data_IF_545269485201
#
_entry.id   IF_545269485201
#
_cell.length_a   1.000
_cell.length_b   1.000
_cell.length_c   1.000
_cell.angle_alpha   90.00
_cell.angle_beta   90.00
_cell.angle_gamma   90.00
#
_symmetry.space_group_name_H-M   'P 1'
#
loop_
_entity.id
_entity.type
_entity.pdbx_description
1 polymer ?
#
# COMPACT_ATOMS: atom_id res chain seq x y z
N UNK A 1 8.10 -0.72 -7.89
CA UNK A 1 8.51 0.69 -8.23
C UNK A 1 7.78 1.34 -9.37
N UNK A 2 7.65 0.64 -10.51
CA UNK A 2 6.83 1.19 -11.09
C UNK A 2 5.26 1.62 -11.06
N UNK A 3 4.79 0.93 -10.44
CA UNK A 3 3.28 0.93 -10.45
C UNK A 3 3.25 2.42 -9.02
N UNK A 4 4.17 2.83 -8.22
CA UNK A 4 3.40 3.79 -7.32
C UNK A 4 3.58 4.96 -8.08
N UNK A 5 4.77 4.93 -9.38
CA UNK A 5 5.00 5.97 -9.84
C UNK A 5 3.38 6.50 -11.08
N UNK A 6 3.70 4.98 -11.33
CA UNK A 6 2.35 5.05 -12.58
C UNK A 6 0.66 5.66 -11.67
N UNK A 7 0.82 4.93 -10.90
CA UNK A 7 -0.53 5.53 -9.79
C UNK A 7 -0.45 6.99 -9.26
N UNK A 8 0.65 7.53 -9.33
CA UNK A 8 0.37 9.00 -8.90
C UNK A 8 0.80 10.34 -9.75
N UNK A 9 0.76 9.72 -11.31
CA UNK A 9 1.02 10.51 -12.33
C UNK A 9 2.48 11.54 -12.22
N UNK A 10 3.57 10.21 -11.70
CA UNK A 10 4.93 10.82 -11.39
C UNK A 10 5.66 9.91 -12.45
N UNK A 11 5.04 9.79 -13.65
CA UNK A 11 5.51 9.25 -14.75
C UNK A 11 7.07 10.12 -15.49
N UNK A 12 6.47 11.34 -15.12
CA UNK A 12 7.54 12.03 -15.85
C UNK A 12 8.99 12.29 -14.92
N UNK A 13 8.80 11.85 -13.84
CA UNK A 13 10.18 11.13 -13.00
C UNK A 13 11.24 9.99 -13.43
N UNK A 14 10.25 9.60 -14.32
CA UNK A 14 11.17 8.20 -15.01
C UNK A 14 11.32 8.64 -16.84
N UNK A 15 13.00 8.47 -16.39
CA UNK A 15 13.46 8.49 -17.99
C UNK A 15 14.21 7.05 -18.31
N UNK A 16 13.16 6.05 -19.14
CA UNK A 16 13.25 4.96 -19.21
C UNK A 16 12.84 3.70 -18.13
N UNK A 17 14.25 3.33 -17.83
CA UNK A 17 13.87 2.57 -16.37
C UNK A 17 14.37 3.42 -15.34
N UNK A 18 15.03 4.91 -15.09
CA UNK A 18 15.80 5.43 -14.35
C UNK A 18 14.76 6.50 -13.75
N UNK A 19 14.69 6.84 -12.71
CA UNK A 19 14.17 7.60 -11.56
C UNK A 19 15.33 9.06 -11.96
N UNK A 20 14.48 10.03 -11.95
CA UNK A 20 15.25 11.18 -11.81
C UNK A 20 15.93 11.86 -10.67
N UNK A 21 16.96 11.38 -10.40
CA UNK A 21 18.08 11.41 -9.06
C UNK A 21 18.16 12.76 -8.56
N UNK A 22 18.09 13.76 -9.85
CA UNK A 22 18.15 15.58 -9.14
C UNK A 22 17.29 15.58 -8.61
N UNK A 23 15.99 15.15 -9.46
CA UNK A 23 14.59 15.88 -8.67
C UNK A 23 14.29 14.77 -7.05
N UNK A 24 14.60 13.47 -7.16
CA UNK A 24 14.49 13.03 -6.01
C UNK A 24 15.45 13.83 -4.63
N UNK A 25 16.53 14.14 -4.86
CA UNK A 25 17.71 14.72 -3.99
C UNK A 25 16.89 16.28 -4.06
N UNK A 26 16.43 16.53 -4.55
CA UNK A 26 16.05 18.08 -4.38
C UNK A 26 14.96 17.67 -3.24
N UNK A 27 13.86 16.80 -3.84
CA UNK A 27 12.80 16.60 -2.70
C UNK A 27 13.30 16.56 -1.08
N UNK A 28 14.14 15.37 -1.47
CA UNK A 28 14.81 14.74 -0.05
C UNK A 28 15.62 16.37 0.83
N UNK A 29 16.39 17.04 -0.18
CA UNK A 29 16.52 18.46 0.72
C UNK A 29 15.61 19.35 0.98
N UNK A 30 13.95 18.73 0.48
CA UNK A 30 13.13 19.82 1.22
C UNK A 30 12.11 19.36 2.12
N UNK A 31 12.33 18.16 2.52
CA UNK A 31 11.66 16.93 2.97
C UNK A 31 11.83 17.27 4.91
N UNK A 32 10.89 16.52 5.17
CA UNK A 32 10.90 16.94 6.94
C UNK A 32 11.71 15.72 7.80
N UNK A 33 12.41 15.83 7.97
CA UNK A 33 13.34 15.10 8.56
C UNK A 33 13.05 14.17 10.26
N UNK A 34 12.86 13.04 10.18
CA UNK A 34 12.67 12.08 11.41
C UNK A 34 13.99 11.34 11.79
N UNK A 35 14.58 11.22 12.61
CA UNK A 35 15.62 10.46 13.28
C UNK A 35 15.14 9.35 14.21
N UNK A 36 15.34 8.32 13.95
CA UNK A 36 15.01 7.07 14.51
C UNK A 36 16.48 5.94 14.93
N UNK A 37 16.39 4.98 15.73
CA UNK A 37 17.20 4.13 15.65
C UNK A 37 17.27 3.20 14.51
N UNK A 38 19.07 3.57 14.35
CA UNK A 38 19.37 2.83 12.98
C UNK A 38 19.02 3.54 11.87
N UNK A 39 19.07 5.51 12.12
CA UNK A 39 19.10 5.94 10.39
C UNK A 39 17.88 7.26 10.55
N UNK A 40 16.72 7.86 9.53
CA UNK A 40 16.53 8.71 9.32
C UNK A 40 15.51 8.68 8.13
N UNK A 41 13.98 9.14 8.27
CA UNK A 41 13.28 9.08 7.35
C UNK A 41 13.58 10.65 7.05
N UNK A 42 13.18 10.81 5.35
CA UNK A 42 12.83 11.95 5.36
C UNK A 42 11.23 12.27 4.08
N UNK A 43 10.60 13.28 4.85
CA UNK A 43 9.09 12.79 3.97
C UNK A 43 8.33 13.95 3.79
N UNK A 44 8.37 14.33 2.17
CA UNK A 44 8.38 15.34 1.31
C UNK A 44 6.55 14.80 1.26
N UNK A 45 6.12 15.95 1.95
CA UNK A 45 4.65 15.88 1.53
C UNK A 45 4.08 17.16 0.18
N UNK A 46 3.22 16.58 -0.72
CA UNK A 46 2.43 17.11 -1.53
C UNK A 46 1.22 17.49 -1.51
N UNK A 47 0.83 18.59 -2.26
CA UNK A 47 -0.32 19.43 -1.62
C UNK A 47 -1.61 18.19 -1.89
N UNK A 48 -1.72 17.29 -2.79
CA UNK A 48 -2.39 16.51 -2.75
C UNK A 48 -2.77 15.04 -1.58
N UNK A 49 -1.84 15.59 -1.04
CA UNK A 49 -1.33 14.45 0.35
C UNK A 49 -0.68 13.39 0.00
N UNK A 50 -0.25 13.18 -1.16
CA UNK A 50 0.84 12.15 -1.90
C UNK A 50 2.54 12.87 -0.36
N UNK A 51 2.76 11.37 -0.19
CA UNK A 51 4.16 11.99 0.50
C UNK A 51 5.28 10.77 -0.01
N UNK A 52 6.21 11.29 0.19
CA UNK A 52 7.67 10.75 -0.73
C UNK A 52 8.16 10.21 0.35
N UNK A 53 8.95 9.27 1.02
CA UNK A 53 9.24 8.72 2.24
C UNK A 53 10.74 8.17 1.70
N UNK A 54 11.99 9.33 2.22
CA UNK A 54 13.64 8.58 1.48
C UNK A 54 13.53 7.99 3.07
N UNK A 55 14.32 6.68 2.91
CA UNK A 55 14.99 6.16 3.99
C UNK A 55 16.67 6.04 4.01
N UNK A 56 17.23 6.66 5.44
CA UNK A 56 18.64 6.27 5.03
C UNK A 56 19.06 5.76 5.99
N UNK A 57 20.31 4.88 5.93
CA UNK A 57 21.13 4.79 6.90
C UNK A 57 22.32 5.02 6.97
N UNK A 58 23.50 5.85 7.68
CA UNK A 58 24.46 5.91 7.96
C UNK A 58 24.32 7.34 6.63
N UNK A 59 23.44 8.18 6.09
CA UNK A 59 23.12 9.16 5.00
C UNK A 59 23.13 8.73 3.63
N UNK A 60 23.60 6.96 3.71
CA UNK A 60 23.04 6.13 2.28
C UNK A 60 21.69 5.67 2.49
N UNK A 61 21.05 6.76 0.80
CA UNK A 61 19.45 5.97 1.09
C UNK A 61 19.61 4.70 0.60
N UNK A 62 18.69 4.21 1.55
CA UNK A 62 18.42 2.82 1.35
C UNK A 62 17.01 2.03 0.92
N UNK A 63 16.25 3.39 0.55
CA UNK A 63 14.51 3.16 0.08
C UNK A 63 14.05 4.22 -0.45
N UNK A 64 13.14 4.18 -0.97
CA UNK A 64 12.18 5.02 -0.82
C UNK A 64 10.39 4.48 -1.21
N UNK A 65 9.71 4.87 -0.19
CA UNK A 65 8.17 4.78 -0.27
C UNK A 65 7.75 6.19 -0.44
N UNK A 66 6.04 5.50 -1.17
CA UNK A 66 4.90 6.39 -1.19
C UNK A 66 3.56 5.92 -0.20
N UNK A 67 3.46 6.93 -0.19
CA UNK A 67 1.79 6.78 0.67
C UNK A 67 0.78 7.77 0.42
N UNK A 68 -0.51 7.83 0.24
CA UNK A 68 -1.35 8.78 0.37
C UNK A 68 -2.07 8.99 1.28
N UNK A 69 -1.80 10.16 1.56
CA UNK A 69 -2.77 10.53 2.73
C UNK A 69 -4.34 10.86 2.32
N UNK A 70 -5.12 10.46 3.24
CA UNK A 70 -6.30 10.27 3.51
C UNK A 70 -7.55 10.32 4.49
N UNK A 71 -8.42 9.42 4.32
CA UNK A 71 -9.80 9.36 5.75
C UNK A 71 -9.87 7.85 6.06
N UNK A 72 -9.19 6.81 5.45
CA UNK A 72 -9.11 5.90 5.79
C UNK A 72 -7.95 5.16 6.65
N UNK A 73 -8.14 5.17 7.82
CA UNK A 73 -7.88 4.74 9.34
C UNK A 73 -8.87 3.34 9.45
N UNK A 74 -7.80 2.23 9.47
CA UNK A 74 -7.92 1.14 10.29
C UNK A 74 -7.03 0.98 11.63
N UNK A 75 -8.14 0.08 12.56
CA UNK A 75 -7.25 -0.59 13.83
C UNK A 75 -6.92 -1.81 13.75
N UNK A 76 -5.89 -1.68 14.16
CA UNK A 76 -5.39 -3.63 13.45
C UNK A 76 -4.26 -4.17 14.97
N UNK A 77 -4.56 -5.15 14.31
CA UNK A 77 -2.90 -5.70 15.43
C UNK A 77 -2.48 -6.80 14.66
N UNK A 78 -1.16 -6.64 14.66
CA UNK A 78 0.23 -7.21 14.30
C UNK A 78 0.05 -9.13 14.44
N UNK A 79 0.16 -9.29 13.65
CA UNK A 79 -0.04 -11.11 13.93
C UNK A 79 1.75 -11.43 13.42
N UNK A 80 2.02 -11.64 12.59
CA UNK A 80 3.40 -11.82 11.73
C UNK A 80 3.91 -10.79 10.66
N UNK A 81 5.23 -10.96 10.57
CA UNK A 81 6.18 -10.22 9.96
C UNK A 81 5.63 -11.01 8.71
N UNK A 82 5.82 -10.86 7.26
CA UNK A 82 5.65 -11.24 6.20
C UNK A 82 6.68 -10.62 5.20
N UNK A 83 6.84 -11.47 4.15
CA UNK A 83 7.86 -11.14 2.69
C UNK A 83 9.03 -10.59 3.97
N UNK A 84 10.39 -10.27 2.62
CA UNK A 84 11.14 -9.51 2.86
C UNK A 84 11.75 -8.55 3.91
N UNK A 85 12.84 -8.70 4.62
CA UNK A 85 12.88 -7.34 5.98
C UNK A 85 13.19 -6.29 5.47
N UNK A 86 12.78 -5.05 5.01
CA UNK A 86 13.95 -3.79 4.91
C UNK A 86 14.21 -3.28 5.79
N UNK A 87 14.79 -2.13 5.44
CA UNK A 87 15.71 -1.43 6.78
C UNK A 87 14.64 -0.14 6.82
N UNK A 88 14.26 0.05 8.07
CA UNK A 88 13.16 1.05 8.44
C UNK A 88 11.86 0.86 7.81
N UNK A 89 11.78 -0.37 7.18
CA UNK A 89 10.03 -0.41 7.01
C UNK A 89 9.55 -1.52 7.77
N UNK A 90 8.81 -2.21 7.82
CA UNK A 90 8.01 -3.71 8.24
C UNK A 90 6.86 -4.00 7.08
N UNK A 91 6.69 -5.27 6.74
CA UNK A 91 5.71 -5.87 6.22
C UNK A 91 4.82 -6.71 6.73
N UNK A 92 3.81 -7.08 7.48
CA UNK A 92 3.20 -7.64 8.39
C UNK A 92 1.29 -7.92 7.60
N UNK A 93 1.37 -9.38 8.20
CA UNK A 93 0.27 -9.82 8.28
C UNK A 93 -0.65 -9.01 9.72
N UNK A 94 -1.81 -8.37 9.26
CA UNK A 94 -2.46 -7.19 10.78
C UNK A 94 -3.43 -8.18 10.22
N UNK A 95 -4.75 -8.43 11.47
CA UNK A 95 -6.04 -8.69 11.82
C UNK A 95 -6.90 -7.61 12.36
N UNK A 96 -7.88 -6.86 11.90
CA UNK A 96 -8.94 -5.95 12.28
C UNK A 96 -9.41 -7.00 13.89
N UNK A 97 -9.81 -5.88 14.87
CA UNK A 97 -10.27 -6.30 16.22
C UNK A 97 -10.78 -7.55 16.46
N UNK A 98 -11.90 -7.72 15.84
CA UNK A 98 -13.42 -8.90 15.58
C UNK A 98 -11.71 -10.32 15.30
N UNK A 99 -10.89 -10.15 14.75
CA UNK A 99 -10.38 -11.11 14.14
C UNK A 99 -11.22 -11.46 12.97
N UNK A 100 -11.85 -11.15 12.46
CA UNK A 100 -12.59 -11.66 11.19
C UNK A 100 -11.89 -11.28 9.72
N UNK A 101 -10.87 -10.57 9.92
CA UNK A 101 -10.13 -9.91 8.61
C UNK A 101 -8.97 -10.12 8.57
N UNK A 102 -7.87 -10.37 7.58
CA UNK A 102 -6.63 -10.16 7.91
C UNK A 102 -6.18 -9.69 6.38
N UNK A 103 -4.89 -8.57 6.59
CA UNK A 103 -4.50 -7.68 5.70
C UNK A 103 -3.14 -8.10 5.54
N UNK A 104 -2.30 -7.30 4.98
CA UNK A 104 -0.78 -7.53 4.43
C UNK A 104 -0.73 -5.96 4.30
N UNK A 105 0.16 -5.23 4.89
CA UNK A 105 0.18 -3.81 5.28
C UNK A 105 1.83 -3.64 5.48
N UNK A 106 2.49 -2.72 4.59
CA UNK A 106 3.82 -2.14 4.65
C UNK A 106 3.60 -1.28 5.57
N UNK A 107 4.53 -1.11 7.14
CA UNK A 107 4.45 -0.06 7.62
C UNK A 107 6.23 1.25 7.45
N UNK A 108 5.65 1.94 6.74
CA UNK A 108 7.26 2.95 6.42
C UNK A 108 7.96 3.52 6.88
N UNK A 109 7.10 3.84 8.64
CA UNK A 109 7.53 4.54 9.29
C UNK A 109 7.75 3.33 10.66
N UNK A 110 7.96 2.44 10.75
CA UNK A 110 8.21 1.11 11.02
C UNK A 110 8.95 2.15 12.46
N UNK A 111 10.34 2.41 12.30
CA UNK A 111 10.92 2.54 13.38
C UNK A 111 10.43 3.40 14.50
N UNK A 112 9.78 4.24 14.23
CA UNK A 112 9.28 5.48 14.78
C UNK A 112 7.83 4.98 16.11
N UNK A 113 7.95 3.61 16.05
CA UNK A 113 6.59 2.81 16.80
C UNK A 113 7.27 2.42 17.97
N UNK A 114 6.36 2.35 19.03
CA UNK A 114 7.21 2.12 19.94
C UNK A 114 7.37 0.68 21.02
N UNK A 115 6.60 -0.23 20.34
CA UNK A 115 6.22 -1.64 20.44
C UNK A 115 5.67 -2.25 19.62
N UNK A 116 5.96 -3.45 18.93
CA UNK A 116 5.54 -4.36 17.96
C UNK A 116 5.24 -5.58 18.45
N UNK A 117 4.12 -5.98 19.41
CA UNK A 117 3.91 -7.06 19.99
C UNK A 117 2.24 -7.30 19.21
N UNK A 118 1.88 -8.91 19.39
CA UNK A 118 0.85 -9.32 19.54
C UNK A 118 -0.76 -8.97 20.13
N UNK A 119 -0.21 -7.44 21.46
CA UNK A 119 -1.49 -7.58 22.39
C UNK A 119 -1.61 -5.82 21.95
N UNK A 120 -1.39 -5.01 21.58
CA UNK A 120 -1.15 -3.90 20.57
C UNK A 120 -1.67 -3.48 19.58
N UNK A 121 -3.29 -2.71 19.69
CA UNK A 121 -3.46 -2.33 18.72
C UNK A 121 -3.01 -1.29 18.08
N UNK A 122 -2.70 -1.23 16.61
CA UNK A 122 -2.85 -0.10 15.93
C UNK A 122 -3.31 0.59 15.21
N UNK A 123 -3.81 1.92 15.21
CA UNK A 123 -4.39 2.89 14.44
C UNK A 123 -2.98 2.86 13.24
N UNK A 124 -3.26 3.00 11.57
CA UNK A 124 -3.15 2.90 10.50
C UNK A 124 -3.71 3.80 9.48
N UNK A 125 -3.05 4.97 8.92
CA UNK A 125 -3.62 5.78 8.02
C UNK A 125 -3.21 4.60 6.40
N UNK A 126 -4.34 4.35 5.99
CA UNK A 126 -3.93 2.79 4.87
C UNK A 126 -4.57 3.61 3.61
N UNK A 127 -3.91 3.24 2.32
CA UNK A 127 -4.27 3.39 1.01
C UNK A 127 -3.50 2.13 0.55
N UNK A 128 -4.09 1.64 -0.48
CA UNK A 128 -3.76 1.09 -1.58
C UNK A 128 -3.68 1.43 -2.97
N UNK A 129 -1.98 0.86 -3.75
CA UNK A 129 -2.24 1.21 -4.99
C UNK A 129 -2.63 0.26 -5.99
N UNK A 130 -3.66 0.65 -6.70
CA UNK A 130 -4.21 -0.17 -7.73
C UNK A 130 -3.16 -1.14 -8.82
N UNK A 131 -2.73 -2.45 -8.40
CA UNK A 131 -2.50 -2.69 -10.14
C UNK A 131 -3.41 -3.13 -11.02
N UNK A 132 -4.62 -3.75 -11.04
CA UNK A 132 -5.73 -3.96 -11.73
C UNK A 132 -6.93 -3.60 -11.29
N UNK A 133 -7.75 -2.71 -12.04
CA UNK A 133 -9.30 -2.74 -11.87
C UNK A 133 -10.84 -3.26 -12.57
N UNK A 134 -11.42 -3.89 -12.42
CA UNK A 134 -12.44 -4.04 -12.94
C UNK A 134 -13.62 -2.96 -12.01
N UNK A 135 -14.44 -2.54 -13.11
CA UNK A 135 -15.50 -1.56 -12.50
C UNK A 135 -17.01 -2.21 -12.92
N UNK A 136 -17.83 -1.94 -12.06
CA UNK A 136 -19.15 -2.70 -12.71
C UNK A 136 -20.25 -1.62 -12.27
N UNK A 137 -21.52 -1.66 -12.54
CA UNK A 137 -22.81 -0.58 -12.06
C UNK A 137 -23.29 -0.88 -11.34
N UNK A 138 -23.79 -2.12 -10.88
CA UNK A 138 -23.98 -3.25 -9.79
C UNK A 138 -23.43 -4.28 -9.18
N UNK A 139 -23.43 -4.78 -7.69
CA UNK A 139 -23.33 -5.73 -7.63
C UNK A 139 -23.67 -7.58 -8.38
N UNK A 140 -24.99 -7.53 -9.12
CA UNK A 140 -25.53 -8.01 -10.19
C UNK A 140 -24.84 -7.95 -11.22
N UNK A 141 -24.21 -7.14 -12.20
CA UNK A 141 -23.43 -7.53 -13.05
C UNK A 141 -22.29 -7.69 -12.70
N UNK A 142 -21.47 -7.65 -11.48
CA UNK A 142 -20.46 -8.54 -11.62
C UNK A 142 -20.29 -9.65 -11.20
N UNK A 143 -21.38 -10.54 -10.41
CA UNK A 143 -22.12 -11.75 -10.13
C UNK A 143 -22.15 -11.84 -11.85
N UNK A 144 -22.59 -11.67 -12.65
CA UNK A 144 -22.46 -12.10 -14.11
C UNK A 144 -21.82 -12.25 -15.48
N UNK A 145 -20.77 -11.04 -14.93
CA UNK A 145 -19.73 -11.24 -15.61
C UNK A 145 -18.53 -11.97 -15.11
N UNK A 146 -18.52 -12.62 -13.66
CA UNK A 146 -17.69 -13.51 -12.67
C UNK A 146 -17.73 -14.98 -12.66
N UNK A 147 -16.68 -15.68 -13.06
CA UNK A 147 -17.46 -17.15 -12.48
C UNK A 147 -17.43 -17.05 -11.23
N UNK A 148 -18.81 -18.22 -10.79
CA UNK A 148 -19.08 -18.22 -9.69
C UNK A 148 -17.55 -18.28 -8.42
N UNK A 149 -16.97 -19.00 -8.79
CA UNK A 149 -15.86 -19.45 -7.73
C UNK A 149 -14.27 -18.53 -7.97
N UNK A 150 -14.74 -17.24 -8.90
CA UNK A 150 -13.65 -16.27 -9.03
C UNK A 150 -14.08 -14.81 -8.11
N UNK A 151 -15.57 -15.19 -7.34
CA UNK A 151 -16.48 -13.81 -7.02
C UNK A 151 -15.65 -13.95 -5.42
N UNK A 152 -15.43 -12.35 -5.49
CA UNK A 152 -14.76 -12.39 -4.24
C UNK A 152 -16.46 -11.67 -3.85
N UNK A 153 -16.56 -11.71 -2.37
CA UNK A 153 -17.12 -11.07 -1.49
C UNK A 153 -17.68 -9.66 -1.12
N UNK A 154 -18.44 -9.10 -0.64
CA UNK A 154 -18.70 -7.49 -0.75
C UNK A 154 -17.90 -7.18 0.68
N UNK A 155 -16.97 -6.32 0.23
CA UNK A 155 -16.13 -5.55 1.74
C UNK A 155 -15.27 -6.51 2.01
N UNK A 156 -14.88 -7.57 1.42
CA UNK A 156 -13.43 -8.20 2.11
C UNK A 156 -12.58 -8.28 1.61
N UNK A 157 -11.45 -8.46 2.36
CA UNK A 157 -10.01 -8.16 2.14
C UNK A 157 -9.58 -9.29 1.97
N UNK A 158 -9.11 -9.83 1.21
CA UNK A 158 -8.38 -11.03 0.82
C UNK A 158 -6.77 -10.79 0.60
N UNK A 159 -5.84 -11.31 1.65
CA UNK A 159 -4.52 -11.02 1.56
C UNK A 159 -4.10 -11.99 0.73
N UNK A 160 -4.32 -12.68 -0.84
CA UNK A 160 -4.62 -13.38 -2.00
C UNK A 160 -3.27 -14.29 -1.81
N UNK A 161 -1.83 -13.48 -2.00
CA UNK A 161 -0.81 -14.05 -2.62
C UNK A 161 -0.12 -15.06 -1.39
N UNK A 162 -0.76 -14.34 0.44
CA UNK A 162 -0.01 -14.79 1.04
C UNK A 162 -0.95 -16.34 1.43
N UNK A 163 -2.26 -15.97 0.93
CA UNK A 163 -3.02 -17.76 1.16
C UNK A 163 -2.64 -18.50 -0.02
N UNK A 164 -2.69 -17.82 -1.22
CA UNK A 164 -2.25 -18.95 -2.05
C UNK A 164 -0.75 -19.93 -1.95
N UNK A 165 0.32 -18.62 -1.26
CA UNK A 165 1.44 -19.40 -1.49
C UNK A 165 1.69 -20.21 -0.17
N UNK A 166 0.50 -20.66 0.59
CA UNK A 166 -0.05 -21.86 1.74
C UNK A 166 -0.63 -22.90 0.89
N UNK A 167 -1.42 -22.49 -0.12
CA UNK A 167 -2.33 -23.87 -0.72
C UNK A 167 -1.59 -25.04 -0.94
N UNK A 168 -2.09 -26.32 -0.67
CA UNK A 168 -1.22 -27.50 -0.36
C UNK A 168 -1.67 -28.71 -1.92
N UNK A 169 -2.52 -27.75 -2.38
CA UNK A 169 -2.94 -28.45 -3.88
C UNK A 169 -2.01 -27.53 -4.81
N UNK A 170 -1.61 -26.55 -4.60
CA UNK A 170 -0.49 -26.00 -5.50
C UNK A 170 0.70 -26.47 -5.51
N UNK A 171 1.32 -26.70 -7.06
CA UNK A 171 2.81 -27.35 -6.94
C UNK A 171 3.89 -25.75 -6.25
N UNK A 172 5.12 -26.28 -6.34
CA UNK A 172 6.46 -25.58 -4.99
C UNK A 172 6.50 -24.41 -5.88
N UNK A 173 6.45 -24.70 -7.05
CA UNK A 173 6.71 -23.47 -7.81
C UNK A 173 5.99 -22.75 -8.25
N UNK A 174 5.08 -22.82 -8.14
CA UNK A 174 4.12 -21.39 -7.51
C UNK A 174 3.72 -20.95 -6.53
N UNK A 175 4.05 -21.74 -5.70
CA UNK A 175 4.16 -21.26 -3.86
C UNK A 175 5.25 -20.31 -3.76
N UNK A 176 6.02 -20.87 -4.39
CA UNK A 176 7.28 -19.81 -4.47
C UNK A 176 7.11 -18.55 -4.61
N UNK A 177 6.50 -18.55 -6.01
CA UNK A 177 6.17 -17.73 -6.83
C UNK A 177 5.20 -16.78 -5.96
N UNK A 178 3.88 -17.14 -5.38
CA UNK A 178 3.10 -15.82 -4.11
C UNK A 178 3.95 -15.45 -3.42
N UNK A 179 4.86 -16.02 -2.70
CA UNK A 179 5.85 -16.00 -1.67
C UNK A 179 6.83 -14.61 -1.92
N UNK A 180 6.93 -15.07 -3.38
CA UNK A 180 7.83 -13.52 -3.79
C UNK A 180 7.28 -12.66 -4.16
N UNK A 181 5.44 -12.58 -3.99
CA UNK A 181 4.39 -10.75 -3.98
C UNK A 181 3.42 -11.36 -3.08
N UNK A 182 3.69 -11.69 -1.71
CA UNK A 182 2.69 -11.75 -0.58
C UNK A 182 1.79 -10.76 -0.56
N UNK A 183 2.31 -9.28 -0.79
CA UNK A 183 1.58 -8.12 -0.46
C UNK A 183 0.58 -7.79 -1.22
N UNK A 184 0.25 -8.63 -2.21
CA UNK A 184 -1.12 -8.35 -3.49
C UNK A 184 -2.01 -8.90 -2.24
N UNK A 185 -3.38 -8.08 -2.26
CA UNK A 185 -4.41 -8.18 -1.54
C UNK A 185 -5.79 -8.01 -2.89
N UNK A 186 -6.67 -8.40 -2.63
CA UNK A 186 -7.95 -8.51 -3.34
C UNK A 186 -9.04 -7.97 -2.55
N UNK A 187 -9.61 -7.26 -3.45
CA UNK A 187 -10.97 -6.31 -2.49
C UNK A 187 -11.75 -6.48 -3.89
N UNK A 188 -13.26 -6.46 -3.11
CA UNK A 188 -14.32 -6.21 -4.04
C UNK A 188 -15.22 -4.99 -3.00
N UNK A 189 -15.84 -4.07 -3.45
CA UNK A 189 -16.51 -3.00 -2.22
C UNK A 189 -17.15 -2.20 -3.26
N UNK A 190 -18.41 -1.52 -2.58
CA UNK A 190 -18.72 -0.20 -3.04
C UNK A 190 -18.03 1.14 -3.35
N UNK A 191 -17.96 1.62 -4.41
CA UNK A 191 -16.99 2.94 -4.99
C UNK A 191 -18.15 4.29 -3.69
N UNK A 192 -17.50 4.91 -2.75
CA UNK A 192 -18.63 5.95 -1.89
C UNK A 192 -17.87 7.58 -2.52
N UNK A 193 -16.57 7.23 -3.07
CA UNK A 193 -16.36 9.01 -2.89
C UNK A 193 -15.02 8.67 -4.25
N UNK A 194 -14.70 9.44 -5.04
CA UNK A 194 -14.14 9.73 -6.41
C UNK A 194 -13.41 11.15 -6.10
N UNK A 195 -12.08 11.39 -6.16
CA UNK A 195 -11.36 12.56 -6.28
C UNK A 195 -10.18 12.27 -7.30
N UNK A 196 -9.74 13.56 -7.65
CA UNK A 196 -8.98 14.04 -8.66
C UNK A 196 -7.91 14.66 -7.74
N UNK A 197 -6.89 14.29 -7.76
CA UNK A 197 -5.90 15.40 -6.49
C UNK A 197 -4.49 15.57 -7.78
N UNK A 198 -4.57 17.20 -6.78
CA UNK A 198 -3.15 17.41 -7.97
C UNK A 198 -1.72 17.66 -7.24
N UNK A 199 -1.15 17.17 -7.33
CA UNK A 199 0.10 17.26 -6.41
C UNK A 199 0.79 18.66 -6.05
N UNK A 200 0.53 19.80 -7.66
CA UNK A 200 1.24 20.68 -7.57
C UNK A 200 2.80 20.91 -7.58
N UNK A 201 3.52 19.78 -8.58
CA UNK A 201 4.55 19.73 -9.34
C UNK A 201 4.22 19.42 -10.95
N UNK A 202 4.46 20.32 -11.45
CA UNK A 202 4.27 20.19 -13.19
C UNK A 202 2.16 20.33 -12.74
N UNK A 203 2.23 19.03 -13.95
CA UNK A 203 0.05 18.75 -14.38
C UNK A 203 0.35 17.49 -13.59
N UNK A 204 1.18 17.19 -12.37
CA UNK A 204 0.87 15.34 -12.02
C UNK A 204 -0.33 15.35 -10.81
N UNK A 205 -0.83 14.34 -11.25
CA UNK A 205 -2.33 14.09 -9.84
C UNK A 205 -2.07 12.59 -10.10
N UNK A 206 -3.34 12.20 -9.08
CA UNK A 206 -4.12 11.07 -9.33
C UNK A 206 -5.59 10.89 -9.22
N UNK A 207 -6.09 9.69 -9.44
CA UNK A 207 -7.57 9.72 -9.14
C UNK A 207 -7.58 9.01 -7.70
N UNK A 208 -7.73 9.33 -6.71
CA UNK A 208 -8.35 8.42 -5.41
C UNK A 208 -9.76 8.03 -5.32
N UNK A 209 -10.28 6.68 -5.26
CA UNK A 209 -11.43 6.24 -5.45
C UNK A 209 -11.21 5.75 -3.65
N UNK A 210 -12.22 6.35 -2.99
CA UNK A 210 -12.49 5.54 -1.62
C UNK A 210 -13.64 4.41 -1.79
N UNK A 211 -13.50 3.11 -0.71
CA UNK A 211 -14.46 2.00 -1.19
C UNK A 211 -14.41 1.79 0.52
N UNK A 212 -15.80 1.24 0.72
CA UNK A 212 -16.20 0.79 1.83
C UNK A 212 -15.54 -1.07 1.92
N UNK A 213 -15.32 -1.15 2.61
CA UNK A 213 -14.76 -2.62 3.38
C UNK A 213 -14.79 -3.02 4.78
N UNK A 214 -15.51 -3.95 5.47
CA UNK A 214 -15.34 -4.74 6.39
C UNK A 214 -14.28 -3.50 7.59
N UNK A 215 -13.24 -3.65 7.16
CA UNK A 215 -12.02 -2.95 8.09
C UNK A 215 -12.47 -1.12 8.26
N UNK A 216 -13.31 -0.63 7.49
CA UNK A 216 -13.88 1.12 7.10
C UNK A 216 -13.67 1.38 5.82
N UNK A 217 -13.55 2.46 5.60
CA UNK A 217 -13.06 2.83 4.28
C UNK A 217 -11.39 2.59 3.51
N UNK A 218 -11.24 2.22 2.57
CA UNK A 218 -10.07 2.30 1.69
C UNK A 218 -10.17 3.53 0.67
N UNK A 219 -8.63 4.16 0.77
CA UNK A 219 -8.50 4.83 -0.20
C UNK A 219 -7.90 3.93 -1.35
N UNK A 220 -8.17 3.94 -2.78
CA UNK A 220 -8.01 3.62 -4.11
C UNK A 220 -6.84 4.50 -4.55
N UNK A 221 -5.27 4.05 -4.79
CA UNK A 221 -4.94 5.18 -5.61
C UNK A 221 -4.60 4.66 -7.34
N UNK A 222 -4.92 5.35 -7.99
CA UNK A 222 -4.97 5.32 -9.55
C UNK A 222 -4.60 6.35 -10.42
N UNK A 223 -3.52 6.18 -11.32
CA UNK A 223 -2.91 6.79 -12.43
C UNK A 223 -4.41 7.23 -13.28
#
# INVERSE_FOLDING_TARGET
MALYFSNTGLEALLDGDRIDERQMSAWMGEAERTDVEGGAYYTKRFASGLTIIFRTIADELVGLDMHMSGRSIWTAKPLMRVGEQEPLSITMLMTSRSEQSAFIATLVHAATLPTFDDQTMIDLQVCAFVQALDIYDSRQAYEEATPTEMQVEDKKILPYNFVMSREQSLGQKERERFEAAQTLVLLAGPVIAVEKREHGWGESGCIVATVSTEMGHLDLVLG
#
